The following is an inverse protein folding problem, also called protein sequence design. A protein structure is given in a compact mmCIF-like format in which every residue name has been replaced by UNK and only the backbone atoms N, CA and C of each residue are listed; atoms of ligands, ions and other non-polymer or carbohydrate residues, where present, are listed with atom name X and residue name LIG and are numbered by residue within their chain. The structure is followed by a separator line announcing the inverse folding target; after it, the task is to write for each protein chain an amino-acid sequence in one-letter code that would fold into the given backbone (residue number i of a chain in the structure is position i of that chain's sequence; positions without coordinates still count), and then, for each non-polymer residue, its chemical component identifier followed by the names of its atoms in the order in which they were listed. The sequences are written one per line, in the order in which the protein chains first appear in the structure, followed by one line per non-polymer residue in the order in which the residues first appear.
data_IF_916102727732
#
_entry.id   IF_916102727732
#
_cell.length_a   1.000
_cell.length_b   1.000
_cell.length_c   1.000
_cell.angle_alpha   90.00
_cell.angle_beta   90.00
_cell.angle_gamma   90.00
#
_symmetry.space_group_name_H-M   'P 1'
#
loop_
_entity.id
_entity.type
_entity.pdbx_description
1 polymer ?
#
# COMPACT_ATOMS: atom_id res chain seq x y z
N UNK A 1 -16.49 -3.79 16.15
CA UNK A 1 -15.92 -3.17 15.43
C UNK A 1 -14.73 -3.89 15.05
N UNK A 2 -14.62 -3.82 13.36
CA UNK A 2 -13.49 -4.46 12.81
C UNK A 2 -12.60 -3.85 12.91
N UNK A 3 -11.20 -3.52 13.89
CA UNK A 3 -9.97 -2.87 13.75
C UNK A 3 -9.55 -3.29 12.10
N UNK A 4 -9.15 -2.00 11.29
CA UNK A 4 -8.39 -2.14 9.75
C UNK A 4 -7.31 -2.96 10.35
N UNK A 5 -6.34 -4.04 9.50
CA UNK A 5 -5.36 -4.69 9.72
C UNK A 5 -4.46 -3.92 8.70
N UNK A 6 -2.87 -3.61 9.09
CA UNK A 6 -1.85 -2.95 8.38
C UNK A 6 -1.78 -4.22 7.12
N UNK A 7 -1.88 -3.59 5.78
CA UNK A 7 -1.98 -4.56 5.03
C UNK A 7 -3.11 -4.96 4.23
N UNK A 8 -4.39 -4.56 4.57
CA UNK A 8 -5.52 -4.71 4.35
C UNK A 8 -5.99 -3.96 2.75
N UNK A 9 -6.85 -4.62 1.48
CA UNK A 9 -6.86 -3.95 0.65
C UNK A 9 -8.27 -4.28 0.78
N UNK A 10 -8.67 -2.69 -0.12
CA UNK A 10 -10.45 -2.39 0.68
C UNK A 10 -10.56 -1.86 -1.13
N UNK A 11 -11.52 -2.05 -1.44
CA UNK A 11 -12.46 -1.54 -2.60
C UNK A 11 -12.96 -0.36 -1.93
N UNK A 12 -12.56 1.27 -2.87
CA UNK A 12 -12.99 2.53 -1.83
C UNK A 12 -13.58 3.15 -3.46
N UNK A 13 -14.70 3.71 -3.33
CA UNK A 13 -15.05 4.28 -4.38
C UNK A 13 -15.27 5.91 -4.60
N UNK A 14 -14.52 6.39 -3.17
CA UNK A 14 -13.81 7.82 -3.33
C UNK A 14 -12.16 7.99 -4.33
N UNK A 15 -12.13 9.29 -4.84
CA UNK A 15 -11.01 9.69 -5.08
C UNK A 15 -9.87 9.95 -4.57
N UNK A 16 -10.42 9.91 -2.95
CA UNK A 16 -8.63 10.51 -2.28
C UNK A 16 -8.35 9.41 -1.34
N UNK A 17 -7.12 9.02 -0.99
CA UNK A 17 -7.13 7.71 0.05
C UNK A 17 -7.24 8.52 1.78
N UNK A 18 -7.79 8.04 2.09
CA UNK A 18 -8.48 8.23 3.50
C UNK A 18 -7.12 8.33 4.43
N UNK A 19 -6.95 8.60 5.71
CA UNK A 19 -5.63 9.23 6.65
C UNK A 19 -5.41 7.63 7.07
N UNK A 20 -4.36 7.35 6.90
CA UNK A 20 -3.63 5.80 6.89
C UNK A 20 -3.90 4.72 5.84
N UNK A 21 -4.79 5.35 4.69
CA UNK A 21 -4.66 4.58 3.87
C UNK A 21 -3.56 5.19 2.14
N UNK A 22 -3.73 4.31 1.74
CA UNK A 22 -2.75 4.76 0.31
C UNK A 22 -3.55 3.50 -0.66
N UNK A 23 -3.75 4.61 -2.22
CA UNK A 23 -4.28 3.21 -3.11
C UNK A 23 -2.76 2.51 -3.98
N UNK A 24 -3.88 1.46 -3.95
CA UNK A 24 -2.57 0.62 -5.06
C UNK A 24 -2.33 0.56 -6.48
N UNK A 25 -1.86 1.69 -6.53
CA UNK A 25 -1.46 2.18 -7.72
C UNK A 25 0.09 2.13 -8.42
N UNK A 26 0.77 1.21 -7.94
CA UNK A 26 1.79 0.87 -8.11
C UNK A 26 2.68 1.96 -7.32
N UNK A 27 2.41 2.95 -6.48
CA UNK A 27 3.00 4.16 -5.83
C UNK A 27 4.48 3.65 -5.18
N UNK A 28 5.45 4.78 -4.78
CA UNK A 28 6.42 4.21 -3.77
C UNK A 28 6.73 5.11 -2.79
N UNK A 29 6.31 4.35 -1.49
CA UNK A 29 6.49 4.96 -0.17
C UNK A 29 7.33 4.94 0.48
N UNK A 30 8.11 5.72 1.83
CA UNK A 30 9.00 5.69 2.04
C UNK A 30 8.82 4.87 3.50
N UNK A 31 9.79 4.08 3.50
CA UNK A 31 9.46 2.73 4.33
C UNK A 31 9.68 3.20 5.90
N UNK A 32 10.43 4.40 5.91
CA UNK A 32 10.76 4.81 7.38
C UNK A 32 9.64 5.32 7.98
N UNK A 33 8.41 6.01 6.91
CA UNK A 33 6.85 5.79 7.38
C UNK A 33 6.45 4.72 7.57
N UNK A 34 6.18 3.49 7.06
CA UNK A 34 5.52 2.19 6.98
C UNK A 34 6.06 1.09 6.66
N UNK A 35 7.20 1.07 8.10
CA UNK A 35 7.55 0.14 8.44
C UNK A 35 7.10 -1.36 8.82
N UNK A 36 5.57 -1.12 9.00
CA UNK A 36 4.72 -2.61 9.91
C UNK A 36 4.60 -2.74 8.38
N UNK A 37 4.08 -2.02 7.45
CA UNK A 37 3.66 -2.69 6.01
C UNK A 37 4.74 -2.75 4.90
N UNK A 38 6.20 -2.25 4.99
CA UNK A 38 7.02 -2.73 4.35
C UNK A 38 7.33 -3.99 4.91
N UNK A 39 7.42 -4.46 6.02
CA UNK A 39 7.31 -6.03 6.81
C UNK A 39 6.66 -6.91 6.31
N UNK A 40 5.25 -6.62 5.60
CA UNK A 40 4.06 -7.31 5.00
C UNK A 40 4.88 -7.22 3.46
N UNK A 41 4.79 -6.95 3.18
CA UNK A 41 5.01 -6.67 1.65
C UNK A 41 6.72 -6.52 0.47
N UNK A 42 7.36 -6.15 1.68
CA UNK A 42 8.38 -6.27 1.09
C UNK A 42 8.99 -5.11 -0.60
N UNK A 43 9.90 -5.47 -0.99
CA UNK A 43 10.14 -5.08 -2.17
C UNK A 43 9.46 -5.76 -3.84
N UNK A 44 8.45 -6.34 -3.32
CA UNK A 44 7.67 -7.57 -4.06
C UNK A 44 7.42 -6.79 -5.35
N UNK A 45 6.49 -5.40 -5.01
CA UNK A 45 5.83 -4.12 -5.96
C UNK A 45 6.40 -3.40 -6.71
N UNK A 46 8.18 -3.53 -6.51
CA UNK A 46 9.16 -2.53 -6.83
C UNK A 46 9.72 -1.69 -5.15
N UNK A 47 10.08 -0.35 -5.86
CA UNK A 47 11.36 0.20 -4.47
C UNK A 47 12.65 -0.57 -4.27
N UNK A 48 13.40 0.03 -3.74
CA UNK A 48 15.10 0.19 -3.51
C UNK A 48 15.08 -0.86 -2.00
N UNK A 49 13.88 -1.23 -1.23
CA UNK A 49 14.03 -1.84 -0.05
C UNK A 49 15.07 -1.04 1.02
N UNK A 50 15.64 -0.11 0.42
CA UNK A 50 16.18 0.76 1.60
C UNK A 50 15.67 1.47 2.18
N UNK A 51 15.05 2.59 1.44
CA UNK A 51 14.48 4.00 1.48
C UNK A 51 13.11 4.16 0.96
N UNK A 52 12.69 3.06 0.20
CA UNK A 52 11.47 3.51 -0.75
C UNK A 52 10.89 1.97 -0.83
N UNK A 53 9.63 1.74 -0.64
CA UNK A 53 9.01 0.02 -1.07
C UNK A 53 7.77 0.20 -1.93
N UNK A 54 7.22 -0.47 -3.28
CA UNK A 54 6.15 -0.04 -3.92
C UNK A 54 4.77 -0.60 -3.61
N UNK A 55 3.79 -0.13 -3.99
CA UNK A 55 2.95 -0.78 -3.50
C UNK A 55 1.65 -1.52 -4.69
N UNK A 56 1.02 -2.62 -4.22
CA UNK A 56 0.77 -2.77 -6.25
C UNK A 56 0.20 -2.60 -6.16
N UNK A 57 0.17 -2.50 -8.29
CA UNK A 57 -0.59 -1.92 -8.53
C UNK A 57 -2.25 -2.73 -9.18
N UNK A 58 -3.38 -2.35 -8.83
CA UNK A 58 -4.56 -2.92 -9.46
C UNK A 58 -5.73 -1.95 -9.79
N UNK A 59 -5.12 -0.98 -10.84
CA UNK A 59 -5.89 -0.09 -11.56
C UNK A 59 -5.86 -0.87 -13.04
N UNK A 60 -7.16 -1.19 -13.16
CA UNK A 60 -7.84 -2.17 -14.50
C UNK A 60 -7.55 -3.92 -14.17
N UNK A 61 -6.87 -4.24 -12.51
CA UNK A 61 -6.87 -5.23 -12.75
C UNK A 61 -8.09 -5.64 -11.51
N UNK A 62 -9.37 -5.17 -11.78
CA UNK A 62 -10.31 -5.60 -10.82
C UNK A 62 -10.79 -7.29 -11.37
N UNK A 63 -10.95 -8.30 -10.11
CA UNK A 63 -11.56 -9.68 -10.17
C UNK A 63 -12.63 -9.16 -10.28
#
# INVERSE_FOLDING_TARGET
MSEPFVGEIRMFAGNFAPRGWAFCDGQLLAISQNDALFSLLGTIYGGDGRTTFGLPDMRGRLP
#
